data_IF_545115312743
#
_entry.id   IF_545115312743
#
_cell.length_a   1.000
_cell.length_b   1.000
_cell.length_c   1.000
_cell.angle_alpha   90.00
_cell.angle_beta   90.00
_cell.angle_gamma   90.00
#
_symmetry.space_group_name_H-M   'P 1'
#
loop_
_entity.id
_entity.type
_entity.pdbx_description
1 polymer ?
#
# COMPACT_ATOMS: atom_id res chain seq x y z
N UNK A 1 -21.26 -12.59 -18.03
CA UNK A 1 -19.85 -13.00 -17.88
C UNK A 1 -19.11 -12.01 -17.49
N UNK A 2 -18.46 -11.24 -16.12
CA UNK A 2 -17.03 -10.83 -16.29
C UNK A 2 -16.50 -9.44 -16.48
N UNK A 3 -17.50 -8.66 -16.27
CA UNK A 3 -17.07 -7.18 -16.29
C UNK A 3 -15.61 -6.92 -15.70
N UNK A 4 -14.96 -6.39 -17.31
CA UNK A 4 -13.30 -6.31 -16.60
C UNK A 4 -13.67 -4.74 -15.52
N UNK A 5 -12.82 -5.51 -14.62
CA UNK A 5 -12.50 -4.32 -13.60
C UNK A 5 -11.46 -2.83 -14.09
N UNK A 6 -12.70 -2.29 -14.40
CA UNK A 6 -11.75 -0.67 -14.72
C UNK A 6 -10.75 0.00 -13.87
N UNK A 7 -9.69 -0.09 -14.50
CA UNK A 7 -8.78 0.68 -12.93
C UNK A 7 -8.73 1.60 -12.99
N UNK A 8 -9.37 1.91 -11.84
CA UNK A 8 -10.23 3.14 -11.21
C UNK A 8 -8.66 3.37 -10.37
N UNK A 9 -7.74 4.38 -11.01
CA UNK A 9 -6.39 4.82 -11.20
C UNK A 9 -7.08 5.86 -9.94
N UNK A 10 -7.54 6.08 -8.38
CA UNK A 10 -7.67 7.06 -7.55
C UNK A 10 -6.33 7.63 -6.86
N UNK A 11 -6.00 9.00 -7.47
CA UNK A 11 -5.12 9.18 -6.70
C UNK A 11 -5.30 9.25 -5.35
N UNK A 12 -5.99 9.89 -4.69
CA UNK A 12 -6.19 9.87 -3.38
C UNK A 12 -6.01 8.86 -2.70
N UNK A 13 -6.51 7.48 -3.39
CA UNK A 13 -6.27 6.25 -2.61
C UNK A 13 -5.17 5.53 -2.75
N UNK A 14 -3.97 6.22 -3.97
CA UNK A 14 -2.42 5.31 -4.18
C UNK A 14 -1.74 6.50 -3.35
N UNK A 15 -2.47 8.34 -2.86
CA UNK A 15 -1.60 9.09 -1.22
C UNK A 15 -1.46 8.33 -0.50
N UNK A 16 -2.75 7.89 -0.13
CA UNK A 16 -3.17 7.10 1.12
C UNK A 16 -2.37 5.39 1.53
N UNK A 17 -2.10 5.08 0.48
CA UNK A 17 -1.50 3.62 0.17
C UNK A 17 0.07 4.18 0.48
N UNK A 18 0.65 4.89 0.02
CA UNK A 18 2.05 6.22 0.13
C UNK A 18 2.33 6.48 1.26
N UNK A 19 1.08 6.61 1.87
CA UNK A 19 1.23 7.85 3.18
C UNK A 19 1.38 6.60 4.36
N UNK A 20 0.64 5.45 3.81
CA UNK A 20 0.65 4.18 5.31
C UNK A 20 2.06 3.75 4.76
N UNK A 21 2.42 3.34 3.65
CA UNK A 21 3.69 2.41 3.41
C UNK A 21 5.03 3.56 4.21
N UNK A 22 5.18 4.87 3.92
CA UNK A 22 6.01 6.15 4.60
C UNK A 22 5.82 5.82 6.23
N UNK A 23 4.55 5.69 7.00
CA UNK A 23 4.65 5.49 8.22
C UNK A 23 5.18 4.23 9.01
N UNK A 24 6.51 3.78 7.99
CA UNK A 24 6.97 2.37 8.32
C UNK A 24 7.84 3.13 8.04
N UNK A 25 9.63 2.81 8.86
CA UNK A 25 11.10 2.83 8.70
C UNK A 25 11.57 1.46 8.25
N UNK A 26 12.52 0.95 7.88
CA UNK A 26 13.08 0.37 7.37
C UNK A 26 13.18 -1.03 8.63
N UNK A 27 13.48 -0.47 10.19
CA UNK A 27 13.68 -1.60 10.96
C UNK A 27 12.17 -2.00 10.76
N UNK A 28 11.01 -1.77 10.64
CA UNK A 28 9.67 -2.14 10.99
C UNK A 28 8.67 -1.89 11.67
N UNK A 29 9.37 -0.43 12.61
CA UNK A 29 8.61 0.62 13.44
C UNK A 29 7.50 0.90 12.39
N UNK A 30 6.56 1.61 13.63
CA UNK A 30 5.36 2.49 12.56
C UNK A 30 5.21 3.55 14.08
N UNK A 31 5.25 4.72 12.73
CA UNK A 31 5.57 5.99 13.45
C UNK A 31 4.13 6.39 13.77
N UNK A 32 3.31 6.26 12.98
CA UNK A 32 1.92 6.43 12.99
C UNK A 32 0.71 5.47 12.75
N UNK A 33 1.18 4.37 13.78
CA UNK A 33 0.41 3.24 13.94
C UNK A 33 -1.39 3.36 14.01
N UNK A 34 -1.93 4.72 14.20
CA UNK A 34 -3.51 5.20 14.11
C UNK A 34 -3.93 4.58 12.55
N UNK A 35 -3.03 5.85 11.81
CA UNK A 35 -3.01 5.59 10.27
C UNK A 35 -3.13 4.47 9.67
N UNK A 36 -2.33 3.96 10.08
CA UNK A 36 -2.29 2.32 9.58
C UNK A 36 -3.27 1.42 9.78
N UNK A 37 -3.40 1.36 10.99
CA UNK A 37 -4.65 0.52 11.74
C UNK A 37 -6.00 0.75 10.82
N UNK A 38 -6.33 2.39 11.00
CA UNK A 38 -7.37 2.72 10.04
C UNK A 38 -7.60 2.27 8.98
N UNK A 39 -6.45 2.80 8.18
CA UNK A 39 -7.05 2.48 6.76
C UNK A 39 -6.85 0.31 6.76
N UNK A 40 -6.03 -0.12 7.11
CA UNK A 40 -5.92 -1.67 7.08
C UNK A 40 -7.36 -2.34 7.90
N UNK A 41 -8.18 -1.34 9.13
CA UNK A 41 -9.63 -2.11 9.33
C UNK A 41 -10.66 -1.50 8.22
N UNK A 42 -10.55 -0.39 7.75
CA UNK A 42 -11.76 0.10 6.98
C UNK A 42 -11.71 0.09 5.16
N UNK A 43 -10.28 -0.29 4.58
CA UNK A 43 -10.06 -0.16 3.32
C UNK A 43 -11.06 -1.43 2.75
N UNK A 44 -11.51 -2.63 3.38
CA UNK A 44 -12.83 -3.37 2.92
C UNK A 44 -14.16 -2.80 2.51
N UNK A 45 -14.28 -1.81 3.19
CA UNK A 45 -15.38 -0.49 2.82
C UNK A 45 -15.51 0.12 1.35
N UNK A 46 -14.69 0.57 0.95
CA UNK A 46 -14.41 1.63 -0.17
C UNK A 46 -13.38 0.72 -1.24
N UNK A 47 -12.31 -0.29 -0.66
CA UNK A 47 -11.04 -0.74 -1.55
C UNK A 47 -11.38 -2.36 -1.35
N UNK A 48 -11.63 -3.26 -2.04
CA UNK A 48 -11.82 -4.51 -2.14
C UNK A 48 -9.89 -4.99 -1.70
N UNK A 49 -10.07 -6.15 -0.76
CA UNK A 49 -8.39 -6.42 -0.61
C UNK A 49 -7.40 -6.42 -1.66
N UNK A 50 -8.37 -7.72 -2.86
CA UNK A 50 -7.53 -8.59 -3.81
C UNK A 50 -6.95 -6.19 -4.67
N UNK A 51 -7.55 -5.27 -4.83
CA UNK A 51 -6.85 -4.39 -5.63
C UNK A 51 -6.06 -3.88 -4.52
N UNK A 52 -6.21 -3.37 -3.29
CA UNK A 52 -5.28 -3.23 -2.26
C UNK A 52 -3.76 -4.20 -2.52
N UNK A 53 -3.83 -5.44 -2.58
CA UNK A 53 -3.03 -6.09 -2.70
C UNK A 53 -2.10 -6.10 -4.21
N UNK A 54 -3.15 -6.34 -5.27
CA UNK A 54 -2.25 -5.79 -6.63
C UNK A 54 -1.81 -4.04 -6.67
N UNK A 55 -2.64 -3.05 -6.02
CA UNK A 55 -1.85 -1.80 -5.83
C UNK A 55 -0.06 -1.73 -5.07
N UNK A 56 -0.01 -2.49 -4.02
CA UNK A 56 0.75 -2.91 -3.31
C UNK A 56 2.09 -3.52 -4.47
N UNK A 57 1.73 -4.44 -4.81
CA UNK A 57 2.66 -5.40 -5.87
C UNK A 57 3.02 -4.49 -6.50
N UNK A 58 2.21 -3.65 -7.21
CA UNK A 58 2.71 -2.96 -8.31
C UNK A 58 3.64 -1.86 -7.26
N UNK A 59 3.56 -1.25 -6.25
CA UNK A 59 4.37 -0.17 -5.90
C UNK A 59 6.00 -1.03 -5.18
N UNK A 60 5.58 -2.38 -5.02
CA UNK A 60 6.98 -3.07 -4.61
C UNK A 60 7.63 -3.49 -6.54
N UNK A 61 7.02 -3.57 -7.24
CA UNK A 61 8.00 -4.01 -8.68
C UNK A 61 8.03 -2.68 -9.32
N UNK A 62 7.94 -1.49 -8.73
CA UNK A 62 8.08 0.00 -9.80
C UNK A 62 9.46 0.37 -8.99
N UNK A 63 9.53 -0.30 -7.90
CA UNK A 63 10.56 0.28 -7.08
C UNK A 63 12.14 -0.56 -7.31
N UNK A 64 12.05 -0.89 -8.49
CA UNK A 64 13.30 -1.62 -8.78
C UNK A 64 14.78 -0.58 -9.01
N UNK A 65 15.36 -0.22 -7.54
CA UNK A 65 16.56 0.53 -7.91
C UNK A 65 17.42 0.52 -6.59
N UNK A 66 18.29 0.25 -5.93
CA UNK A 66 19.00 0.21 -4.90
C UNK A 66 18.50 1.67 -4.15
N UNK A 67 17.82 2.82 -4.63
CA UNK A 67 17.63 3.79 -4.04
C UNK A 67 15.57 3.71 -3.50
N UNK A 68 15.19 2.72 -4.15
CA UNK A 68 14.13 1.90 -3.65
C UNK A 68 14.13 1.02 -2.78
N UNK A 69 14.71 0.45 -2.46
CA UNK A 69 15.40 -0.47 -1.28
C UNK A 69 14.53 -0.22 -0.48
N UNK A 70 14.37 1.11 0.29
CA UNK A 70 13.32 1.37 1.54
C UNK A 70 12.44 1.53 1.23
N UNK A 71 12.01 1.40 0.27
CA UNK A 71 10.52 1.43 -0.26
C UNK A 71 9.66 0.27 -0.21
N UNK A 72 10.65 -0.46 -0.71
CA UNK A 72 10.10 -2.08 -0.48
C UNK A 72 10.13 -2.70 0.59
N UNK A 73 10.99 -2.51 1.15
CA UNK A 73 11.31 -3.13 3.04
C UNK A 73 10.15 -2.68 3.51
N UNK A 74 9.74 -1.41 3.14
CA UNK A 74 8.69 -0.74 4.05
C UNK A 74 6.89 -0.89 3.71
N UNK A 75 7.36 -1.35 2.09
CA UNK A 75 5.65 -1.87 1.22
C UNK A 75 5.85 -3.45 2.26
N UNK A 76 7.09 -4.08 2.60
CA UNK A 76 6.88 -6.01 3.13
C UNK A 76 6.17 -5.34 4.60
N UNK A 77 6.86 -4.56 5.42
CA UNK A 77 6.59 -4.34 6.42
C UNK A 77 4.80 -4.32 7.05
N UNK A 78 4.31 -3.34 6.06
CA UNK A 78 3.05 -2.66 5.86
C UNK A 78 2.10 -4.40 5.27
N UNK A 79 2.52 -5.37 4.76
CA UNK A 79 1.79 -6.13 4.54
C UNK A 79 2.11 -7.54 5.40
N UNK A 80 3.13 -7.26 6.27
CA UNK A 80 3.61 -8.10 7.66
C UNK A 80 2.90 -8.17 9.01
#
# INVERSE_FOLDING_TARGET
MSQTQEKEEDPTLDQLIHGCIQAFDNEGQVRDPELVRMFLMMHPWYLPSAQLAARLLRIYQQSSGEESRSLRVKTCHLVR
#
